data_IF_866602999346
#
_entry.id   IF_866602999346
#
_cell.length_a   1.000
_cell.length_b   1.000
_cell.length_c   1.000
_cell.angle_alpha   90.00
_cell.angle_beta   90.00
_cell.angle_gamma   90.00
#
_symmetry.space_group_name_H-M   'P 1'
#
loop_
_entity.id
_entity.type
_entity.pdbx_description
1 polymer ?
#
# COMPACT_ATOMS: atom_id res chain seq x y z
N UNK A 1 3.90 -8.07 24.14
CA UNK A 1 3.35 -6.56 23.65
C UNK A 1 3.56 -5.27 24.67
N UNK A 2 3.65 -4.57 24.04
CA UNK A 2 3.93 -2.90 24.50
C UNK A 2 4.13 -1.91 23.90
N UNK A 3 5.05 -0.94 24.13
CA UNK A 3 4.72 0.08 23.59
C UNK A 3 5.71 0.14 22.15
N UNK A 4 4.68 0.46 20.81
CA UNK A 4 5.31 0.72 19.35
C UNK A 4 5.70 2.11 19.54
N UNK A 5 7.41 2.19 18.95
CA UNK A 5 7.79 3.80 18.91
C UNK A 5 8.08 3.91 17.52
N UNK A 6 8.18 5.24 17.31
CA UNK A 6 8.77 5.93 16.13
C UNK A 6 10.48 5.66 15.92
N UNK A 7 10.51 5.20 14.63
CA UNK A 7 12.19 4.46 14.30
C UNK A 7 12.64 5.22 14.79
N UNK A 8 12.71 6.75 14.29
CA UNK A 8 13.59 7.92 14.26
C UNK A 8 14.09 7.52 15.90
N UNK A 9 13.23 7.72 17.10
CA UNK A 9 13.48 7.93 18.55
C UNK A 9 14.25 6.28 18.82
N UNK A 10 13.92 5.30 18.07
CA UNK A 10 14.65 4.13 18.34
C UNK A 10 15.89 4.42 19.26
N UNK A 11 16.61 3.54 20.07
CA UNK A 11 17.96 3.74 20.58
C UNK A 11 18.76 2.72 19.42
N UNK A 12 20.37 2.89 19.56
CA UNK A 12 21.23 2.06 18.87
C UNK A 12 20.54 0.46 19.29
N UNK A 13 20.68 0.40 20.57
CA UNK A 13 20.24 -0.99 20.54
C UNK A 13 18.91 -1.50 20.43
N UNK A 14 17.71 -0.88 20.36
CA UNK A 14 16.45 -1.10 19.89
C UNK A 14 16.41 -1.16 18.47
N UNK A 15 17.52 -0.44 17.74
CA UNK A 15 17.46 -1.27 16.59
C UNK A 15 17.99 -2.54 15.83
N UNK A 16 19.04 -2.76 16.96
CA UNK A 16 19.98 -4.11 16.85
C UNK A 16 18.99 -5.09 17.16
N UNK A 17 18.29 -4.80 18.54
CA UNK A 17 17.44 -5.95 18.86
C UNK A 17 16.58 -6.07 18.02
N UNK A 18 15.91 -5.54 17.40
CA UNK A 18 14.45 -5.41 16.42
C UNK A 18 15.31 -6.32 14.79
N UNK A 19 16.26 -6.15 14.43
CA UNK A 19 17.05 -6.35 13.11
C UNK A 19 17.67 -7.82 13.53
N UNK A 20 18.17 -8.02 15.06
CA UNK A 20 18.66 -9.36 15.54
C UNK A 20 17.08 -10.28 15.81
N UNK A 21 16.03 -9.98 15.83
CA UNK A 21 15.21 -11.03 16.06
C UNK A 21 14.33 -11.30 14.52
N UNK A 22 14.31 -10.03 13.90
CA UNK A 22 13.71 -10.50 12.66
C UNK A 22 15.14 -11.33 11.46
N UNK A 23 15.99 -10.83 11.74
CA UNK A 23 16.96 -12.02 11.32
C UNK A 23 16.76 -13.36 11.45
N UNK A 24 16.73 -13.86 13.33
CA UNK A 24 16.31 -14.80 13.66
C UNK A 24 15.24 -15.89 13.14
N UNK A 25 14.32 -14.66 12.98
CA UNK A 25 12.91 -15.11 12.39
C UNK A 25 12.91 -15.64 10.96
N UNK A 26 13.51 -14.75 10.11
CA UNK A 26 13.92 -15.66 9.05
C UNK A 26 15.01 -16.56 8.82
N UNK A 27 16.13 -16.84 9.62
CA UNK A 27 16.72 -18.12 9.58
C UNK A 27 15.59 -18.93 10.21
N UNK A 28 14.80 -18.98 10.75
CA UNK A 28 14.17 -20.08 11.32
C UNK A 28 12.82 -20.54 10.20
N UNK A 29 12.65 -19.73 8.90
CA UNK A 29 11.80 -20.21 8.05
C UNK A 29 10.63 -19.22 8.35
N UNK A 30 9.92 -18.79 9.80
CA UNK A 30 8.92 -18.31 9.82
C UNK A 30 8.74 -17.42 9.16
N UNK A 31 9.78 -16.29 9.10
CA UNK A 31 9.41 -14.87 8.03
C UNK A 31 8.79 -15.25 6.77
N UNK A 32 9.33 -16.18 6.32
CA UNK A 32 8.39 -16.34 4.92
C UNK A 32 6.84 -17.18 4.91
N UNK A 33 6.53 -17.70 5.99
CA UNK A 33 5.15 -17.61 6.01
C UNK A 33 4.36 -16.68 6.64
N UNK A 34 5.18 -15.49 6.97
CA UNK A 34 4.40 -14.25 6.76
C UNK A 34 4.39 -13.57 5.00
N UNK A 35 5.43 -13.80 4.59
CA UNK A 35 5.57 -13.35 3.43
C UNK A 35 4.38 -14.16 2.73
N UNK A 36 4.35 -15.38 2.15
CA UNK A 36 3.08 -16.18 1.82
C UNK A 36 1.97 -15.77 2.43
N UNK A 37 1.63 -16.15 3.33
CA UNK A 37 0.42 -15.17 4.09
C UNK A 37 -0.18 -14.21 3.42
N UNK A 38 0.66 -13.25 2.96
CA UNK A 38 0.21 -11.85 2.57
C UNK A 38 0.10 -11.96 1.12
N UNK A 39 1.06 -12.90 0.27
CA UNK A 39 0.70 -13.10 -0.63
C UNK A 39 -0.78 -14.28 -1.24
N UNK A 40 -0.98 -15.09 -0.47
CA UNK A 40 -2.17 -16.01 -0.50
C UNK A 40 -3.45 -15.19 -0.02
N UNK A 41 -3.42 -14.06 0.91
CA UNK A 41 -4.48 -13.11 1.12
C UNK A 41 -5.02 -12.23 -0.10
N UNK A 42 -3.74 -11.77 -0.59
CA UNK A 42 -4.04 -10.77 -2.24
C UNK A 42 -4.40 -11.81 -2.77
N UNK A 43 -4.12 -13.51 -3.23
CA UNK A 43 -4.40 -14.13 -4.33
C UNK A 43 -5.68 -14.35 -4.12
N UNK A 44 -6.59 -14.08 -3.00
CA UNK A 44 -7.96 -14.60 -2.43
C UNK A 44 -9.11 -13.89 -2.38
N UNK A 45 -9.91 -13.97 -3.72
CA UNK A 45 -10.89 -12.76 -4.10
C UNK A 45 -12.06 -12.50 -3.10
N UNK A 46 -12.89 -11.24 -2.95
CA UNK A 46 -13.56 -11.29 -2.28
C UNK A 46 -14.75 -10.64 -3.04
N UNK A 47 -15.93 -11.19 -3.37
CA UNK A 47 -16.64 -12.55 -3.53
C UNK A 47 -15.69 -13.55 -4.19
N UNK A 48 -15.50 -14.58 -3.53
CA UNK A 48 -14.50 -15.79 -4.31
C UNK A 48 -15.05 -16.18 -5.86
N UNK A 49 -15.75 -15.18 -6.56
CA UNK A 49 -16.09 -15.61 -8.05
C UNK A 49 -15.25 -14.13 -8.69
N UNK A 50 -15.00 -13.21 -7.77
CA UNK A 50 -14.82 -11.91 -8.17
C UNK A 50 -13.10 -11.97 -8.89
N UNK A 51 -11.72 -10.70 -8.83
CA UNK A 51 -10.97 -11.17 -9.02
C UNK A 51 -10.07 -10.59 -8.12
N UNK A 52 -8.90 -11.28 -7.52
CA UNK A 52 -8.47 -10.90 -6.98
C UNK A 52 -7.33 -9.27 -6.80
N UNK A 53 -7.35 -9.07 -8.21
CA UNK A 53 -7.35 -7.39 -8.69
C UNK A 53 -8.14 -6.46 -8.60
N UNK A 54 -9.55 -6.70 -7.69
CA UNK A 54 -10.84 -6.01 -7.48
C UNK A 54 -10.96 -5.51 -6.22
N UNK A 55 -11.25 -6.47 -5.23
CA UNK A 55 -11.02 -6.89 -3.68
C UNK A 55 -10.43 -8.62 -3.43
N UNK A 56 -9.86 -8.62 -2.65
CA UNK A 56 -9.36 -9.57 -1.63
C UNK A 56 -9.55 -9.44 -0.12
N UNK A 57 -8.89 -10.52 0.47
CA UNK A 57 -8.97 -10.71 2.02
C UNK A 57 -8.08 -10.06 2.55
N UNK A 58 -7.31 -9.13 2.03
CA UNK A 58 -6.56 -8.25 2.84
C UNK A 58 -6.44 -6.93 2.10
N UNK A 59 -6.61 -6.50 0.94
CA UNK A 59 -6.81 -5.32 0.72
C UNK A 59 -8.01 -5.01 -0.31
N UNK A 60 -8.31 -3.57 -0.84
CA UNK A 60 -9.33 -3.32 -1.67
C UNK A 60 -10.80 -3.62 -0.75
N UNK A 61 -10.74 -3.64 0.26
CA UNK A 61 -12.07 -3.85 0.91
C UNK A 61 -11.64 -3.01 2.41
N UNK A 62 -12.99 -3.69 3.34
CA UNK A 62 -13.24 -3.15 4.73
C UNK A 62 -12.09 -3.61 5.60
N UNK A 63 -12.00 -5.19 5.19
CA UNK A 63 -10.74 -5.76 6.05
C UNK A 63 -9.08 -5.36 5.68
N UNK A 64 -8.92 -4.47 5.13
CA UNK A 64 -7.56 -3.66 5.05
C UNK A 64 -7.00 -3.55 6.20
N UNK A 65 -7.70 -2.70 7.32
CA UNK A 65 -6.95 -2.15 8.20
C UNK A 65 -7.11 -3.34 9.45
N UNK A 66 -8.04 -4.15 9.68
CA UNK A 66 -8.32 -5.17 10.74
C UNK A 66 -7.23 -6.53 10.43
N UNK A 67 -6.94 -6.32 9.13
CA UNK A 67 -6.28 -7.46 8.71
C UNK A 67 -4.96 -7.45 8.73
N UNK A 68 -4.49 -6.24 8.92
CA UNK A 68 -2.79 -5.60 8.40
C UNK A 68 -2.88 -5.85 9.73
N UNK A 69 -4.02 -4.91 10.88
CA UNK A 69 -3.46 -5.26 12.69
C UNK A 69 -3.03 -6.47 13.12
N UNK A 70 -4.34 -7.74 12.61
CA UNK A 70 -3.99 -8.90 13.33
C UNK A 70 -2.26 -9.68 12.46
N UNK A 71 -2.19 -9.13 11.39
CA UNK A 71 -0.55 -9.73 10.66
C UNK A 71 -0.05 -9.03 11.69
N UNK A 72 0.31 -7.91 11.53
CA UNK A 72 1.37 -7.15 12.83
C UNK A 72 1.17 -7.55 14.36
N UNK A 73 0.27 -7.96 14.68
CA UNK A 73 -0.12 -8.19 16.21
C UNK A 73 0.93 -9.68 16.35
N UNK A 74 0.86 -10.93 15.33
CA UNK A 74 0.87 -11.84 14.77
C UNK A 74 2.31 -12.06 15.07
N UNK A 75 3.30 -11.02 13.98
CA UNK A 75 4.45 -11.05 13.53
C UNK A 75 5.30 -10.32 14.77
N UNK A 76 4.78 -9.34 15.44
CA UNK A 76 5.22 -9.12 16.45
C UNK A 76 5.99 -10.20 17.73
N UNK A 77 4.10 -10.83 18.42
CA UNK A 77 4.34 -12.29 18.88
C UNK A 77 5.33 -12.85 18.65
N UNK A 78 5.71 -13.37 17.38
CA UNK A 78 6.56 -14.26 17.45
C UNK A 78 8.37 -13.55 17.03
N UNK A 79 8.26 -12.17 16.66
CA UNK A 79 8.97 -11.21 17.26
C UNK A 79 9.78 -11.44 18.91
N UNK A 80 8.80 -11.15 19.49
CA UNK A 80 8.76 -11.62 21.18
C UNK A 80 9.26 -12.76 21.38
N UNK A 81 9.23 -13.70 21.33
CA UNK A 81 9.36 -15.12 21.67
C UNK A 81 11.05 -15.04 21.31
N UNK A 82 11.63 -14.47 20.51
CA UNK A 82 12.76 -14.74 20.17
C UNK A 82 13.30 -13.51 21.05
N UNK A 83 13.27 -12.26 21.31
CA UNK A 83 13.49 -11.19 22.33
C UNK A 83 12.37 -10.15 22.90
N UNK A 84 11.56 -10.80 24.08
CA UNK A 84 10.68 -10.12 24.81
C UNK A 84 10.65 -8.70 24.88
N UNK A 85 11.61 -8.12 24.75
CA UNK A 85 11.71 -6.64 25.17
C UNK A 85 11.26 -5.52 23.21
N UNK A 86 11.69 -6.61 22.27
CA UNK A 86 11.40 -6.32 21.02
C UNK A 86 9.64 -5.80 20.55
N UNK A 87 9.33 -4.73 20.38
CA UNK A 87 8.22 -3.96 19.77
C UNK A 87 8.73 -3.65 18.45
N UNK A 88 7.55 -3.99 17.50
CA UNK A 88 7.37 -3.35 16.11
C UNK A 88 7.20 -2.04 16.02
N UNK A 89 8.75 -1.18 15.70
CA UNK A 89 8.69 0.17 15.07
C UNK A 89 7.32 0.63 14.25
N UNK A 90 7.22 2.11 14.19
CA UNK A 90 6.68 2.57 12.86
C UNK A 90 7.64 3.61 12.21
N UNK A 91 7.34 3.76 10.70
CA UNK A 91 7.93 4.71 9.94
C UNK A 91 6.71 5.65 9.92
N UNK A 92 7.27 6.94 11.00
CA UNK A 92 6.93 8.31 9.96
C UNK A 92 7.15 8.93 9.03
N UNK A 93 6.90 8.39 7.51
CA UNK A 93 7.33 9.03 6.27
C UNK A 93 6.64 9.86 5.92
N UNK A 94 5.99 11.09 6.85
CA UNK A 94 5.70 12.22 6.71
C UNK A 94 6.31 13.53 7.30
N UNK A 95 8.10 12.40 8.20
CA UNK A 95 8.92 13.21 8.89
C UNK A 95 10.15 13.18 8.27
N UNK A 96 10.49 11.42 8.33
CA UNK A 96 11.52 11.12 7.82
C UNK A 96 11.54 10.36 6.47
N UNK A 97 11.17 11.37 5.42
CA UNK A 97 10.58 11.23 4.23
C UNK A 97 12.12 11.06 3.19
N UNK A 98 13.11 10.88 3.38
CA UNK A 98 13.73 11.44 2.00
C UNK A 98 15.14 9.93 1.94
N UNK A 99 15.90 10.12 1.06
CA UNK A 99 16.99 9.00 0.81
C UNK A 99 17.97 8.99 2.51
N UNK A 100 18.37 10.41 2.80
CA UNK A 100 19.08 10.68 3.70
C UNK A 100 18.49 10.24 4.91
N UNK A 101 17.12 9.51 4.92
CA UNK A 101 16.22 8.89 6.50
C UNK A 101 16.49 8.30 7.32
N UNK A 102 16.55 8.75 8.54
CA UNK A 102 17.96 7.30 9.54
C UNK A 102 17.08 6.02 9.05
N UNK A 103 16.26 5.75 8.81
CA UNK A 103 15.27 5.01 8.56
C UNK A 103 16.12 3.63 7.84
N UNK A 104 16.65 4.42 6.81
CA UNK A 104 17.67 3.87 5.39
C UNK A 104 19.14 3.79 5.64
N UNK A 105 19.45 3.95 7.20
CA UNK A 105 20.85 3.55 7.64
C UNK A 105 21.12 1.95 8.13
N UNK A 106 22.83 1.70 6.96
CA UNK A 106 22.75 0.91 7.00
C UNK A 106 23.27 -0.24 8.76
N UNK A 107 23.10 0.25 9.46
CA UNK A 107 22.63 -0.42 10.87
C UNK A 107 20.97 -0.70 11.09
N UNK A 108 20.60 -0.23 10.16
CA UNK A 108 18.75 -0.90 10.37
C UNK A 108 18.33 -1.55 9.07
N UNK A 109 17.61 -0.71 8.14
CA UNK A 109 16.69 -1.24 6.72
C UNK A 109 17.86 -1.55 5.73
N UNK A 110 18.97 -0.60 5.69
CA UNK A 110 19.62 -0.12 4.51
C UNK A 110 19.15 0.37 3.82
N UNK A 111 20.21 0.69 2.43
CA UNK A 111 19.67 2.49 1.49
C UNK A 111 19.10 1.77 0.16
N UNK A 112 18.93 2.41 -0.78
CA UNK A 112 18.53 2.10 -1.91
C UNK A 112 19.30 0.44 -3.23
N UNK A 113 18.11 0.48 -4.05
CA UNK A 113 19.00 -0.28 -4.51
C UNK A 113 20.06 -0.13 -5.58
N UNK A 114 21.09 -0.67 -5.98
CA UNK A 114 21.74 -0.78 -6.86
C UNK A 114 21.58 -0.48 -8.41
N UNK A 115 21.63 0.51 -9.09
CA UNK A 115 20.54 0.33 -10.18
C UNK A 115 21.51 -0.52 -11.48
N UNK A 116 22.79 -0.43 -11.59
CA UNK A 116 24.16 -1.32 -12.38
C UNK A 116 23.62 -2.90 -11.48
N UNK A 117 23.67 -3.12 -11.10
CA UNK A 117 22.62 -5.10 -10.41
C UNK A 117 21.63 -5.07 -10.14
N UNK A 118 20.77 -4.59 -11.34
CA UNK A 118 19.19 -4.89 -11.61
C UNK A 118 18.47 -3.67 -10.24
N UNK A 119 18.72 -3.03 -9.57
CA UNK A 119 18.43 -2.47 -8.27
C UNK A 119 18.80 -3.13 -7.15
N UNK A 120 19.39 -3.82 -7.05
CA UNK A 120 19.37 -4.89 -6.17
C UNK A 120 19.76 -4.28 -4.27
N UNK A 121 19.46 -4.08 -3.48
CA UNK A 121 19.95 -3.63 -1.92
C UNK A 121 21.46 -4.44 -1.68
N UNK A 122 21.64 -3.62 -1.47
CA UNK A 122 23.69 -4.71 -1.01
C UNK A 122 23.92 -3.71 0.15
N UNK A 123 23.16 -2.51 0.91
CA UNK A 123 23.77 -2.23 2.18
C UNK A 123 22.91 -2.90 3.27
N UNK A 124 23.10 -2.44 4.78
CA UNK A 124 22.58 -3.11 5.69
C UNK A 124 21.97 -4.48 5.93
N UNK A 125 21.31 -5.20 6.82
CA UNK A 125 21.45 -6.21 7.58
C UNK A 125 20.64 -7.16 6.27
N UNK A 126 19.45 -6.93 6.16
CA UNK A 126 18.73 -7.22 4.82
C UNK A 126 19.26 -7.27 3.22
N UNK A 127 20.68 -6.82 3.02
CA UNK A 127 21.10 -7.35 1.43
C UNK A 127 21.18 -8.81 1.35
N UNK A 128 21.19 -9.32 0.09
CA UNK A 128 21.66 -11.14 0.16
C UNK A 128 22.96 -11.36 0.38
N UNK A 129 23.89 -10.45 0.62
CA UNK A 129 25.14 -10.94 1.19
C UNK A 129 25.22 -11.15 2.21
N UNK A 130 24.02 -10.86 2.97
CA UNK A 130 23.90 -10.54 4.66
C UNK A 130 22.63 -11.72 4.91
N UNK A 131 22.78 -12.67 3.99
CA UNK A 131 22.13 -13.74 4.44
C UNK A 131 20.64 -13.49 4.48
N UNK A 132 19.89 -12.54 3.71
CA UNK A 132 18.58 -11.69 3.26
C UNK A 132 18.42 -12.40 2.21
N UNK A 133 18.25 -13.58 2.10
CA UNK A 133 17.91 -14.61 0.60
C UNK A 133 16.16 -14.61 0.69
N UNK A 134 15.43 -14.12 -0.71
CA UNK A 134 14.21 -14.13 -0.55
C UNK A 134 13.66 -15.29 -1.22
N UNK A 135 12.38 -16.77 -0.81
CA UNK A 135 11.87 -17.04 -1.43
C UNK A 135 10.79 -17.19 -2.07
N UNK A 136 10.50 -16.11 -2.45
CA UNK A 136 9.29 -15.56 -3.43
C UNK A 136 9.67 -14.09 -4.25
N UNK A 137 9.85 -14.48 -5.45
CA UNK A 137 10.14 -13.06 -6.21
C UNK A 137 11.70 -12.87 -6.66
N UNK A 138 12.02 -13.84 -6.65
CA UNK A 138 13.69 -13.94 -7.17
C UNK A 138 14.61 -13.91 -5.60
N UNK A 139 16.21 -14.01 -5.45
CA UNK A 139 16.33 -14.25 -4.43
C UNK A 139 16.93 -13.21 -3.57
N UNK A 140 17.04 -11.74 -3.87
CA UNK A 140 17.50 -10.86 -3.40
C UNK A 140 16.54 -9.51 -3.27
N UNK A 141 16.76 -9.01 -2.15
CA UNK A 141 16.03 -7.48 -1.72
C UNK A 141 15.74 -6.50 -2.84
N UNK A 142 15.07 -5.85 -3.47
CA UNK A 142 15.26 -4.61 -4.36
C UNK A 142 14.38 -3.35 -3.92
N UNK A 143 15.33 -2.21 -4.14
CA UNK A 143 14.26 -1.05 -4.11
C UNK A 143 14.73 -0.21 -5.37
N UNK A 144 14.09 0.65 -5.79
CA UNK A 144 13.99 1.81 -6.40
C UNK A 144 13.59 3.17 -6.32
N UNK A 145 13.75 3.30 -4.88
CA UNK A 145 13.53 4.50 -3.64
C UNK A 145 13.52 5.92 -5.10
N UNK A 146 11.98 6.24 -4.55
CA UNK A 146 11.54 7.66 -5.45
C UNK A 146 12.00 7.76 -6.47
N UNK A 147 11.87 6.64 -7.39
CA UNK A 147 12.40 6.58 -8.68
C UNK A 147 10.74 6.78 -9.56
N UNK A 148 9.29 6.25 -9.10
CA UNK A 148 8.21 5.91 -9.86
C UNK A 148 7.87 7.45 -8.97
N UNK A 149 8.02 7.66 -8.02
CA UNK A 149 6.66 8.82 -7.14
C UNK A 149 8.13 9.32 -6.47
N UNK A 150 7.95 10.92 -6.53
CA UNK A 150 9.12 11.81 -6.20
C UNK A 150 9.22 12.27 -4.68
N UNK A 151 7.68 11.86 -4.30
CA UNK A 151 7.46 12.02 -2.66
C UNK A 151 6.68 10.72 -1.97
N UNK A 152 6.73 11.32 -0.63
CA UNK A 152 6.37 10.71 0.90
C UNK A 152 4.53 11.01 0.58
N UNK A 153 3.58 10.27 1.02
CA UNK A 153 2.65 11.41 1.66
C UNK A 153 2.73 12.31 2.83
N UNK A 154 2.27 13.40 2.94
CA UNK A 154 2.25 14.84 3.91
C UNK A 154 1.47 14.25 4.89
N UNK A 155 1.84 15.13 6.44
CA UNK A 155 0.88 15.16 7.42
C UNK A 155 -0.19 15.42 7.41
N UNK A 156 -0.52 17.01 6.64
CA UNK A 156 -1.35 17.59 6.16
C UNK A 156 -2.38 16.37 5.17
N UNK A 157 -1.54 15.47 4.32
CA UNK A 157 -2.23 14.11 3.60
C UNK A 157 -3.19 13.41 4.96
N UNK A 158 -2.81 13.29 5.63
CA UNK A 158 -2.90 12.01 6.94
C UNK A 158 -4.26 13.06 7.96
N UNK A 159 -3.62 14.35 8.26
CA UNK A 159 -4.88 15.16 8.76
C UNK A 159 -6.09 15.21 8.04
N UNK A 160 -6.01 15.21 6.97
CA UNK A 160 -7.72 15.34 5.50
C UNK A 160 -7.97 14.03 5.75
N UNK A 161 -7.08 12.62 6.27
CA UNK A 161 -7.82 11.23 6.02
C UNK A 161 -8.34 11.41 7.97
N UNK A 162 -7.78 12.06 8.58
CA UNK A 162 -8.23 11.60 9.87
C UNK A 162 -9.77 12.54 10.18
N UNK A 163 -10.04 13.57 9.46
CA UNK A 163 -11.28 14.03 9.11
C UNK A 163 -12.29 13.28 8.78
N UNK A 164 -12.67 12.57 8.54
CA UNK A 164 -13.00 11.78 7.56
C UNK A 164 -14.12 10.78 8.39
N UNK A 165 -15.03 11.22 8.86
CA UNK A 165 -16.09 10.65 9.99
C UNK A 165 -16.34 8.84 9.82
N UNK A 166 -16.57 8.33 8.53
CA UNK A 166 -16.96 7.14 8.37
C UNK A 166 -15.77 6.39 7.77
N UNK A 167 -15.54 5.37 8.77
CA UNK A 167 -14.48 3.98 8.49
C UNK A 167 -14.61 3.80 6.51
N UNK A 168 -15.92 3.45 6.30
CA UNK A 168 -15.74 2.86 4.51
C UNK A 168 -17.23 3.02 4.37
N UNK A 169 -17.47 3.59 3.10
CA UNK A 169 -18.66 3.62 2.43
C UNK A 169 -18.76 2.21 1.13
N UNK A 170 -20.08 2.14 0.89
CA UNK A 170 -20.32 1.55 -0.38
C UNK A 170 -19.75 2.09 -1.33
N UNK A 171 -19.11 1.28 -2.30
CA UNK A 171 -19.44 -0.41 -2.46
C UNK A 171 -18.72 -1.40 -1.84
N UNK A 172 -17.83 -0.37 -0.97
CA UNK A 172 -16.77 -1.61 -0.11
C UNK A 172 -15.77 -1.94 -1.01
N UNK A 173 -15.17 -1.40 -1.76
CA UNK A 173 -14.31 -1.49 -2.50
C UNK A 173 -13.22 -0.62 -2.78
N UNK A 174 -12.23 -0.64 -3.77
CA UNK A 174 -11.20 0.58 -4.02
C UNK A 174 -11.82 1.56 -4.54
N UNK A 175 -13.40 1.50 -5.50
CA UNK A 175 -14.06 2.51 -5.50
C UNK A 175 -15.37 3.42 -5.14
N UNK A 176 -14.84 3.06 -3.54
CA UNK A 176 -15.24 3.57 -2.54
C UNK A 176 -15.19 4.95 -2.38
N UNK A 177 -16.23 6.37 -2.55
CA UNK A 177 -15.28 7.53 -2.72
C UNK A 177 -14.36 7.84 -1.50
N UNK A 178 -13.74 8.61 -2.16
CA UNK A 178 -12.26 8.91 -0.71
C UNK A 178 -12.54 10.35 0.21
N UNK A 179 -13.68 10.71 -0.24
CA UNK A 179 -14.11 11.76 0.46
C UNK A 179 -15.29 11.07 1.95
N UNK A 180 -15.50 9.87 1.22
CA UNK A 180 -16.35 9.83 2.55
C UNK A 180 -15.95 8.20 3.29
N UNK A 181 -14.92 8.05 2.59
CA UNK A 181 -14.44 6.24 2.96
C UNK A 181 -12.82 6.70 3.56
N UNK A 182 -12.67 6.52 5.07
CA UNK A 182 -11.42 6.98 5.81
C UNK A 182 -10.60 5.79 5.14
N UNK A 183 -10.97 4.21 5.29
CA UNK A 183 -10.42 2.98 4.85
C UNK A 183 -9.83 3.45 3.30
N UNK A 184 -10.56 3.91 2.06
CA UNK A 184 -10.12 3.89 0.53
C UNK A 184 -9.64 5.17 0.61
N UNK A 185 -9.37 6.36 1.46
CA UNK A 185 -8.28 7.58 1.66
C UNK A 185 -7.38 6.88 1.51
N UNK A 186 -6.97 6.47 3.46
CA UNK A 186 -5.77 5.45 3.67
C UNK A 186 -5.00 4.48 3.04
N UNK A 187 -5.89 3.78 2.41
CA UNK A 187 -5.79 2.46 1.36
C UNK A 187 -4.76 3.60 0.03
N UNK A 188 -5.66 4.39 -0.41
CA UNK A 188 -4.77 5.14 -1.42
C UNK A 188 -5.19 4.71 -2.85
N UNK A 189 -6.89 4.24 -2.96
CA UNK A 189 -6.94 4.21 -4.51
C UNK A 189 -7.21 4.74 -5.33
N UNK A 190 -7.91 6.21 -4.91
CA UNK A 190 -9.11 7.10 -5.98
C UNK A 190 -8.14 8.35 -5.13
N UNK A 191 -8.15 9.57 -6.69
CA UNK A 191 -7.80 10.90 -6.55
C UNK A 191 -6.55 11.01 -5.91
N UNK A 192 -6.36 13.01 -5.42
CA UNK A 192 -5.25 12.81 -5.12
C UNK A 192 -5.38 12.90 -3.20
N UNK A 193 -3.69 12.41 -3.08
CA UNK A 193 -3.46 12.56 -1.62
C UNK A 193 -3.66 10.80 -1.28
N UNK A 194 -2.69 9.49 -1.88
CA UNK A 194 -2.99 8.27 -2.00
C UNK A 194 -1.98 8.26 -1.15
N UNK A 195 -1.93 7.64 0.61
CA UNK A 195 -1.60 7.29 1.01
C UNK A 195 -0.66 5.84 1.50
N UNK A 196 -1.36 4.45 1.70
CA UNK A 196 -0.37 3.87 2.31
C UNK A 196 0.36 3.40 0.05
N UNK A 197 -0.51 3.08 -0.47
CA UNK A 197 -0.61 2.72 -2.14
C UNK A 197 0.98 3.77 -2.31
N UNK A 198 0.82 4.89 -2.07
CA UNK A 198 2.14 5.43 -2.56
C UNK A 198 3.62 5.64 -2.15
N UNK A 199 3.18 4.62 -0.58
CA UNK A 199 4.55 4.62 -0.18
C UNK A 199 5.05 3.33 -0.53
N UNK A 200 4.62 2.63 -0.72
CA UNK A 200 4.60 1.44 -1.66
C UNK A 200 5.56 1.68 -2.95
N UNK A 201 4.81 2.24 -3.92
CA UNK A 201 5.26 2.95 -5.15
C UNK A 201 6.46 3.34 -5.17
N UNK A 202 6.52 4.34 -3.96
CA UNK A 202 7.50 5.04 -3.54
C UNK A 202 8.99 4.22 -3.31
N UNK A 203 9.01 3.13 -2.40
CA UNK A 203 9.97 2.25 -2.32
C UNK A 203 10.40 1.81 -3.35
N UNK A 204 9.67 1.48 -3.91
CA UNK A 204 9.37 0.31 -5.41
C UNK A 204 10.24 -1.34 -5.04
N UNK A 205 10.35 -1.69 -6.13
CA UNK A 205 11.06 -3.17 -6.26
C UNK A 205 10.55 -4.01 -5.67
N UNK A 206 10.86 -4.88 -4.61
CA UNK A 206 9.70 -5.73 -4.23
C UNK A 206 8.62 -5.35 -2.80
N UNK A 207 9.26 -3.96 -2.62
CA UNK A 207 7.28 -3.43 -2.06
C UNK A 207 6.14 -3.33 -3.21
N UNK A 208 6.36 -3.01 -4.27
CA UNK A 208 5.54 -3.08 -5.51
C UNK A 208 4.71 -4.67 -5.50
N UNK A 209 5.20 -5.85 -4.94
CA UNK A 209 4.56 -6.95 -5.25
C UNK A 209 3.93 -7.39 -4.40
N UNK A 210 2.76 -8.53 -4.18
CA UNK A 210 2.30 -9.18 -3.44
C UNK A 210 3.23 -10.19 -2.50
N UNK A 211 4.29 -9.67 -2.70
CA UNK A 211 5.20 -10.22 -1.53
C UNK A 211 6.11 -9.54 -1.29
N UNK A 212 5.54 -8.19 -1.12
CA UNK A 212 6.06 -6.95 -0.56
C UNK A 212 6.59 -7.02 1.02
N UNK A 213 6.05 -8.09 1.76
CA UNK A 213 6.61 -8.10 3.03
C UNK A 213 8.18 -8.94 3.09
N UNK A 214 8.75 -9.11 1.64
CA UNK A 214 10.23 -9.58 1.64
C UNK A 214 11.07 -8.51 1.83
N UNK A 215 10.23 -7.16 1.96
CA UNK A 215 11.18 -6.36 2.14
C UNK A 215 10.57 -5.78 4.03
N UNK A 216 11.76 -5.83 4.98
CA UNK A 216 11.63 -5.40 6.50
C UNK A 216 10.83 -4.08 6.92
N UNK A 217 10.72 -3.09 5.78
CA UNK A 217 10.03 -1.50 5.66
C UNK A 217 8.77 -1.74 5.70
N UNK A 218 8.22 -3.14 5.03
CA UNK A 218 6.92 -3.23 5.05
C UNK A 218 5.96 -3.44 6.45
N UNK A 219 6.58 -4.24 7.43
CA UNK A 219 6.36 -3.87 8.70
C UNK A 219 6.37 -2.56 9.58
N UNK A 220 7.17 -1.71 9.04
CA UNK A 220 7.24 -0.52 9.65
C UNK A 220 6.75 0.22 9.19
N UNK A 221 6.09 0.11 7.87
CA UNK A 221 5.28 0.69 6.97
C UNK A 221 3.77 0.39 7.28
N UNK A 222 3.75 -0.21 7.28
CA UNK A 222 2.15 -0.82 7.93
C UNK A 222 1.94 -0.85 9.56
N UNK A 223 2.89 -0.38 10.44
CA UNK A 223 2.95 -0.23 11.79
C UNK A 223 2.16 0.74 11.51
N UNK A 224 2.66 2.29 11.21
CA UNK A 224 2.24 3.37 10.82
C UNK A 224 0.94 3.70 10.26
N UNK A 225 0.44 3.07 9.42
CA UNK A 225 -0.94 2.71 9.23
C UNK A 225 -1.70 2.55 9.82
N UNK A 226 -1.62 1.25 10.63
CA UNK A 226 -2.10 0.70 12.09
C UNK A 226 -2.37 2.27 12.68
N UNK A 227 -1.11 2.96 13.08
CA UNK A 227 -0.96 3.86 14.10
C UNK A 227 -1.88 5.14 14.01
N UNK A 228 -2.01 5.09 12.87
CA UNK A 228 -3.16 6.57 11.87
C UNK A 228 -4.76 5.84 12.00
N UNK A 229 -5.07 4.20 12.06
CA UNK A 229 -6.12 4.00 12.44
C UNK A 229 -6.51 3.76 13.53
N UNK A 230 -5.80 3.65 14.62
CA UNK A 230 -5.91 4.14 15.99
C UNK A 230 -5.80 5.36 16.34
N UNK A 231 -5.55 6.01 16.17
CA UNK A 231 -5.89 7.74 16.08
C UNK A 231 -7.16 8.12 15.13
N UNK A 232 -7.59 7.27 14.60
CA UNK A 232 -9.22 8.05 13.68
C UNK A 232 -9.81 7.17 14.65
N UNK A 233 -9.44 5.94 15.50
CA UNK A 233 -10.81 5.50 16.04
C UNK A 233 -11.20 6.19 17.49
N UNK A 234 -9.74 6.98 18.08
CA UNK A 234 -10.04 7.67 18.99
C UNK A 234 -10.65 9.42 18.80
N UNK A 235 -10.98 9.04 17.21
CA UNK A 235 -11.63 11.05 17.28
C UNK A 235 -12.98 10.65 17.39
N UNK A 236 -13.53 11.51 18.08
CA UNK A 236 -15.27 11.65 18.47
C UNK A 236 -16.00 11.38 17.38
N UNK A 237 -15.70 11.85 15.77
CA UNK A 237 -16.65 11.78 14.54
C UNK A 237 -16.93 9.73 14.67
N UNK A 238 -15.90 9.28 14.94
CA UNK A 238 -15.46 8.15 14.22
C UNK A 238 -16.73 7.01 14.19
N UNK A 239 -17.21 7.07 13.30
CA UNK A 239 -18.06 5.84 12.87
C UNK A 239 -18.26 4.35 13.75
N UNK A 240 -17.23 3.97 13.77
CA UNK A 240 -16.85 3.17 14.34
C UNK A 240 -16.56 1.96 12.49
N UNK A 241 -16.28 0.88 13.02
CA UNK A 241 -16.29 -0.41 11.39
C UNK A 241 -17.29 -0.77 10.64
N UNK A 242 -17.00 -0.06 9.80
CA UNK A 242 -18.07 -0.26 8.87
C UNK A 242 -17.22 -1.48 7.55
N UNK A 243 -18.31 -2.32 6.87
CA UNK A 243 -19.82 -2.72 6.90
C UNK A 243 -19.61 -3.24 8.37
N UNK A 244 -21.12 -3.18 8.72
CA UNK A 244 -21.44 -4.33 10.13
C UNK A 244 -21.91 -5.88 9.56
N UNK A 245 -22.18 -5.60 8.26
CA UNK A 245 -23.47 -6.51 7.94
C UNK A 245 -23.46 -5.94 6.57
N UNK A 246 -23.86 -7.28 5.42
CA UNK A 246 -24.78 -7.13 4.38
C UNK A 246 -23.46 -6.63 3.08
N UNK A 247 -22.23 -7.23 3.07
CA UNK A 247 -21.65 -7.20 2.20
C UNK A 247 -20.92 -8.62 1.82
N UNK A 248 -20.02 -8.41 0.90
CA UNK A 248 -19.07 -9.94 0.99
C UNK A 248 -18.35 -10.79 1.58
N UNK A 249 -18.67 -11.64 2.19
CA UNK A 249 -17.98 -12.68 3.14
C UNK A 249 -16.44 -12.07 3.04
N UNK A 250 -15.64 -11.93 4.49
CA UNK A 250 -14.63 -11.94 4.72
C UNK A 250 -14.42 -10.31 4.98
N UNK A 251 -15.76 -9.16 5.12
CA UNK A 251 -15.55 -7.70 5.00
C UNK A 251 -16.82 -7.45 6.28
N UNK A 252 -17.35 -8.06 6.75
CA UNK A 252 -18.57 -7.67 7.55
C UNK A 252 -17.76 -7.71 9.04
N UNK A 253 -18.44 -7.14 10.13
CA UNK A 253 -17.38 -7.00 11.06
C UNK A 253 -17.31 -8.30 11.86
N UNK A 254 -18.03 -9.27 11.66
CA UNK A 254 -17.88 -10.39 12.86
C UNK A 254 -17.60 -11.53 11.26
N UNK A 255 -17.34 -11.23 10.11
CA UNK A 255 -16.49 -12.20 9.37
C UNK A 255 -15.49 -12.53 9.97
N UNK A 256 -15.09 -14.12 9.68
CA UNK A 256 -13.14 -14.26 9.74
C UNK A 256 -12.60 -13.69 8.59
N UNK A 257 -11.45 -13.20 8.87
CA UNK A 257 -10.45 -12.83 8.25
C UNK A 257 -9.70 -14.19 7.48
N UNK A 258 -9.64 -14.32 6.43
CA UNK A 258 -8.81 -15.25 5.64
C UNK A 258 -7.56 -14.84 6.09
N UNK A 259 -6.22 -15.53 6.41
CA UNK A 259 -6.60 -17.15 6.60
C UNK A 259 -6.60 -17.64 8.14
N UNK A 260 -6.90 -16.76 8.59
CA UNK A 260 -6.96 -17.15 10.60
C UNK A 260 -8.11 -18.15 10.07
N UNK A 261 -7.97 -18.98 11.94
CA UNK A 261 -8.75 -19.43 12.34
C UNK A 261 -10.53 -18.78 12.96
N UNK A 262 -10.95 -19.82 13.11
CA UNK A 262 -12.51 -19.03 14.22
C UNK A 262 -12.24 -18.09 15.31
N UNK A 263 -12.74 -16.78 14.93
CA UNK A 263 -12.28 -15.79 16.22
C UNK A 263 -11.70 -15.07 15.64
N UNK A 264 -11.15 -14.65 14.48
CA UNK A 264 -9.83 -13.36 13.85
C UNK A 264 -11.47 -12.96 13.12
N UNK A 265 -11.67 -12.04 13.41
CA UNK A 265 -12.77 -11.05 12.54
C UNK A 265 -12.28 -9.88 13.04
N UNK A 266 -12.96 -8.32 12.18
CA UNK A 266 -12.44 -7.03 12.37
C UNK A 266 -12.43 -7.23 13.76
N UNK A 267 -13.95 -7.28 14.08
CA UNK A 267 -14.51 -6.94 15.63
C UNK A 267 -13.47 -7.13 16.89
N UNK A 268 -12.44 -8.42 16.88
CA UNK A 268 -11.28 -9.08 17.31
C UNK A 268 -10.36 -7.97 17.79
N UNK A 269 -10.32 -6.98 16.58
CA UNK A 269 -8.85 -6.44 16.71
C UNK A 269 -9.02 -4.90 16.73
N UNK A 270 -10.75 -4.73 16.99
CA UNK A 270 -10.77 -3.02 16.33
C UNK A 270 -10.08 -2.09 18.24
N UNK A 271 -9.91 -3.14 19.49
CA UNK A 271 -9.74 -2.53 20.61
C UNK A 271 -7.91 -2.58 20.70
N UNK A 272 -7.27 -1.57 20.18
CA UNK A 272 -5.37 -2.22 20.56
C UNK A 272 -5.23 -2.23 21.78
N UNK A 273 -6.03 -1.86 22.90
CA UNK A 273 -5.52 -2.00 24.52
C UNK A 273 -5.89 -3.79 24.80
N UNK A 274 -6.88 -4.03 24.17
CA UNK A 274 -7.35 -5.54 24.52
C UNK A 274 -6.31 -6.52 23.87
N UNK A 275 -5.59 -5.89 22.62
CA UNK A 275 -4.18 -6.52 22.30
C UNK A 275 -3.28 -6.59 22.43
N UNK A 276 -2.75 -5.66 23.89
CA UNK A 276 -1.93 -5.32 24.60
C UNK A 276 -1.15 -4.87 24.28
N UNK A 277 -1.09 -3.63 23.32
CA UNK A 277 0.12 -2.86 22.77
C UNK A 277 -0.58 -1.37 22.65
N UNK A 278 0.38 -0.16 22.61
CA UNK A 278 0.07 0.84 22.80
C UNK A 278 0.95 1.79 21.09
N UNK A 279 0.99 2.91 21.25
CA UNK A 279 2.33 3.80 20.57
C UNK A 279 2.08 5.11 21.03
N UNK A 280 3.69 5.47 21.34
CA UNK A 280 4.20 6.15 22.64
C UNK A 280 3.68 7.74 22.43
N UNK A 281 2.78 7.87 20.99
CA UNK A 281 2.01 9.41 21.09
C UNK A 281 1.01 8.94 21.98
N UNK A 282 0.22 8.00 22.11
CA UNK A 282 -1.07 7.53 22.56
C UNK A 282 -1.07 7.67 24.04
N UNK A 283 0.08 7.26 24.84
CA UNK A 283 0.21 7.56 26.50
C UNK A 283 0.23 8.19 26.98
N UNK A 284 -1.01 8.87 26.91
CA UNK A 284 -1.49 10.17 27.87
C UNK A 284 -2.82 10.57 27.96
N UNK A 285 -3.40 9.96 27.40
CA UNK A 285 -5.21 9.98 27.10
C UNK A 285 -6.57 9.56 28.56
N UNK A 286 -6.56 10.41 29.37
CA UNK A 286 -7.34 10.02 30.13
C UNK A 286 -8.76 9.74 29.04
N UNK A 287 -9.80 9.12 29.36
CA UNK A 287 -10.93 8.89 28.93
C UNK A 287 -11.83 9.89 29.07
N UNK A 288 -12.13 11.12 28.39
CA UNK A 288 -12.82 11.78 28.63
C UNK A 288 -14.03 11.95 27.91
N UNK A 289 -14.79 11.10 28.08
CA UNK A 289 -16.60 11.22 28.56
C UNK A 289 -16.77 12.63 28.77
N UNK A 290 -17.38 13.76 27.91
CA UNK A 290 -18.45 15.07 28.32
C UNK A 290 -19.25 14.93 26.57
N UNK A 291 -20.23 14.93 27.30
CA UNK A 291 -21.73 15.75 26.69
C UNK A 291 -21.88 16.51 25.41
N UNK A 292 -22.34 16.63 24.61
CA UNK A 292 -22.96 17.60 23.62
C UNK A 292 -23.04 18.78 23.84
N UNK A 293 -22.77 20.17 23.84
CA UNK A 293 -23.90 20.54 23.50
C UNK A 293 -22.48 22.21 23.39
N UNK A 294 -22.30 22.98 22.28
CA UNK A 294 -22.74 23.87 21.79
C UNK A 294 -21.73 24.42 20.88
N UNK A 295 -22.58 25.76 19.75
CA UNK A 295 -22.67 25.84 18.50
C UNK A 295 -21.60 26.44 17.44
N UNK A 296 -21.64 26.67 16.17
CA UNK A 296 -20.75 27.22 15.34
C UNK A 296 -20.83 28.34 15.31
N UNK A 297 -19.69 28.97 14.89
CA UNK A 297 -19.90 30.85 14.15
C UNK A 297 -18.87 30.04 12.74
N UNK A 298 -19.28 30.99 12.24
CA UNK A 298 -18.73 31.17 10.38
C UNK A 298 -18.05 32.37 10.20
N UNK A 299 -17.09 32.88 9.54
CA UNK A 299 -17.12 33.66 8.70
C UNK A 299 -16.02 33.25 7.58
N UNK A 300 -16.32 33.37 6.36
CA UNK A 300 -15.39 33.74 5.08
C UNK A 300 -13.69 34.08 4.81
N UNK A 301 -13.20 33.82 3.86
CA UNK A 301 -13.37 33.96 2.35
C UNK A 301 -11.70 34.71 1.90
N UNK A 302 -11.70 34.27 0.73
CA UNK A 302 -10.26 35.10 -0.21
C UNK A 302 -8.97 33.84 -0.09
N UNK A 303 -9.00 33.45 -1.43
CA UNK A 303 -8.59 33.22 -3.00
C UNK A 303 -7.37 33.77 -3.13
N UNK A 304 -6.18 32.47 -3.62
CA UNK A 304 -4.72 33.27 -4.41
C UNK A 304 -5.21 32.44 -5.78
N UNK A 305 -4.89 33.05 -6.77
CA UNK A 305 -4.31 33.22 -8.06
C UNK A 305 -3.10 32.42 -8.26
N UNK A 306 -3.05 31.47 -9.30
CA UNK A 306 -2.27 30.96 -9.95
C UNK A 306 -1.64 31.20 -11.20
N UNK A 307 -0.32 31.45 -11.24
CA UNK A 307 0.38 32.04 -12.15
C UNK A 307 1.53 30.86 -12.73
N UNK A 308 1.73 30.59 -14.51
CA UNK A 308 2.67 29.50 -14.75
C UNK A 308 3.82 29.77 -15.06
N UNK A 309 4.64 28.78 -14.52
CA UNK A 309 6.29 28.77 -15.07
C UNK A 309 6.21 27.58 -16.06
N UNK A 310 6.85 27.96 -16.76
CA UNK A 310 7.52 27.19 -18.31
C UNK A 310 8.77 26.81 -17.89
N UNK A 311 9.44 25.82 -17.75
CA UNK A 311 10.90 25.67 -18.13
C UNK A 311 11.08 23.77 -18.74
N UNK A 312 11.51 24.25 -19.89
CA UNK A 312 12.05 23.19 -20.62
C UNK A 312 13.16 22.48 -20.20
N UNK A 313 12.78 20.88 -19.89
CA UNK A 313 14.19 20.52 -20.32
C UNK A 313 14.56 19.09 -20.96
N UNK A 314 15.53 18.49 -21.55
CA UNK A 314 15.01 17.57 -22.61
C UNK A 314 15.21 15.84 -22.11
N UNK A 315 14.88 15.15 -22.10
CA UNK A 315 13.88 13.66 -21.98
C UNK A 315 15.13 12.93 -21.58
N UNK A 316 15.23 12.12 -20.05
CA UNK A 316 15.84 11.35 -19.70
C UNK A 316 15.22 9.99 -20.42
N UNK A 317 15.85 8.33 -19.81
CA UNK A 317 15.23 7.55 -20.47
C UNK A 317 14.09 7.10 -20.07
N UNK A 318 13.13 6.62 -21.47
CA UNK A 318 11.57 6.46 -21.16
C UNK A 318 11.58 4.91 -20.45
N UNK A 319 10.71 5.62 -19.31
CA UNK A 319 9.91 4.87 -18.04
C UNK A 319 8.19 3.90 -19.30
N UNK A 320 8.67 3.31 -19.85
CA UNK A 320 7.32 3.11 -20.61
C UNK A 320 5.74 3.46 -20.28
N UNK A 321 5.28 4.66 -20.51
CA UNK A 321 3.50 4.78 -20.04
C UNK A 321 2.69 4.14 -20.46
N UNK A 322 1.51 4.37 -19.95
CA UNK A 322 0.39 3.84 -20.55
C UNK A 322 -0.57 5.50 -20.89
N UNK A 323 -0.26 5.87 -21.58
CA UNK A 323 -0.30 7.07 -22.35
C UNK A 323 -2.17 7.20 -22.38
N UNK A 324 -2.64 6.52 -23.09
CA UNK A 324 -4.00 6.63 -23.40
C UNK A 324 -4.69 6.14 -21.83
N UNK A 325 -4.27 4.98 -21.58
CA UNK A 325 -5.19 4.65 -19.91
C UNK A 325 -5.05 6.06 -18.82
N UNK A 326 -3.73 6.58 -19.00
CA UNK A 326 -3.25 7.67 -18.19
C UNK A 326 -4.42 8.47 -18.31
N UNK A 327 -4.33 9.43 -19.66
CA UNK A 327 -5.24 10.04 -19.98
C UNK A 327 -6.84 10.35 -19.79
N UNK A 328 -6.94 8.36 -19.88
CA UNK A 328 -8.63 8.08 -19.68
C UNK A 328 -8.78 8.11 -18.04
N UNK A 329 -7.79 8.34 -17.37
CA UNK A 329 -8.34 8.46 -15.99
C UNK A 329 -7.60 9.77 -15.04
N UNK A 330 -6.69 10.38 -15.56
CA UNK A 330 -5.98 11.75 -15.28
C UNK A 330 -4.88 11.25 -14.69
N UNK A 331 -4.22 10.10 -14.04
CA UNK A 331 -3.10 9.89 -13.41
C UNK A 331 -2.68 8.23 -13.61
N UNK A 332 -1.35 8.12 -13.92
CA UNK A 332 -0.55 6.93 -13.79
C UNK A 332 -0.93 6.05 -13.16
N UNK A 333 -1.35 6.97 -11.88
CA UNK A 333 -1.31 5.92 -10.76
C UNK A 333 -2.92 5.37 -10.22
N UNK A 334 -3.60 5.75 -11.26
CA UNK A 334 -4.81 4.93 -11.39
C UNK A 334 -4.94 3.68 -11.27
N UNK A 335 -5.91 2.73 -10.21
CA UNK A 335 -5.56 1.22 -10.06
C UNK A 335 -5.67 0.88 -11.82
N UNK A 336 -6.88 1.28 -12.60
CA UNK A 336 -7.16 0.44 -13.84
C UNK A 336 -5.46 0.63 -14.42
N UNK A 337 -4.53 1.77 -14.49
CA UNK A 337 -3.51 1.98 -15.55
C UNK A 337 -2.79 1.52 -14.58
N UNK A 338 -2.54 1.24 -13.47
CA UNK A 338 -1.23 0.31 -12.50
C UNK A 338 -1.69 -0.81 -13.23
N UNK A 339 -2.58 -1.68 -12.69
CA UNK A 339 -3.07 -2.63 -13.64
C UNK A 339 -2.53 -3.28 -14.67
N UNK A 340 -2.90 -2.40 -15.95
CA UNK A 340 -2.41 -2.38 -17.03
C UNK A 340 -0.73 -2.49 -17.53
N UNK A 341 0.21 -1.45 -16.21
CA UNK A 341 1.61 -1.57 -16.78
C UNK A 341 1.98 -2.78 -15.87
N UNK A 342 1.81 -3.39 -14.68
CA UNK A 342 1.89 -4.18 -14.00
C UNK A 342 1.86 -5.63 -14.89
N UNK A 343 0.46 -5.81 -15.36
CA UNK A 343 0.43 -6.95 -16.65
C UNK A 343 1.03 -6.64 -17.63
N UNK A 344 1.41 -5.99 -18.42
CA UNK A 344 2.48 -5.77 -19.33
C UNK A 344 3.69 -5.67 -18.89
N UNK A 345 4.26 -5.54 -17.60
CA UNK A 345 5.66 -5.60 -17.26
C UNK A 345 6.10 -6.94 -16.54
N UNK A 346 4.64 -7.51 -16.00
CA UNK A 346 5.23 -8.75 -15.60
C UNK A 346 4.85 -10.13 -15.97
N UNK A 347 3.60 -9.88 -17.18
CA UNK A 347 3.20 -11.27 -17.44
C UNK A 347 3.61 -11.54 -18.92
N UNK A 348 2.85 -9.85 -19.72
CA UNK A 348 3.34 -9.79 -21.22
C UNK A 348 5.00 -10.47 -21.94
N UNK A 349 5.48 -9.71 -21.31
CA UNK A 349 6.94 -9.16 -21.36
C UNK A 349 8.13 -10.16 -21.41
N UNK A 350 7.29 -10.71 -19.78
CA UNK A 350 8.02 -12.08 -19.56
C UNK A 350 7.57 -13.41 -20.22
N UNK A 351 6.96 -13.20 -21.02
CA UNK A 351 5.68 -14.37 -21.88
C UNK A 351 6.73 -14.80 -22.84
N UNK A 352 6.41 -16.41 -23.70
CA UNK A 352 7.15 -16.17 -25.11
C UNK A 352 6.16 -15.21 -26.04
N UNK A 353 5.36 -14.70 -25.67
CA UNK A 353 4.36 -13.52 -26.92
C UNK A 353 5.09 -12.24 -26.74
N UNK A 354 6.20 -12.31 -25.82
CA UNK A 354 7.27 -10.68 -25.55
C UNK A 354 7.66 -10.22 -27.40
N UNK A 355 7.99 -10.88 -27.87
CA UNK A 355 8.59 -10.47 -29.30
C UNK A 355 7.39 -9.91 -30.02
N UNK A 356 6.13 -10.40 -29.94
CA UNK A 356 4.96 -10.26 -30.90
C UNK A 356 4.46 -8.93 -29.95
N UNK A 357 4.14 -8.79 -28.84
CA UNK A 357 3.80 -7.84 -27.94
C UNK A 357 4.49 -6.39 -28.43
N UNK A 358 6.23 -6.40 -27.85
CA UNK A 358 6.88 -5.73 -28.31
C UNK A 358 6.57 -4.78 -29.71
N UNK A 359 6.38 -5.49 -30.79
CA UNK A 359 6.00 -4.62 -32.12
C UNK A 359 4.79 -4.08 -32.11
N UNK A 360 3.92 -4.41 -31.15
CA UNK A 360 2.58 -3.83 -31.05
C UNK A 360 2.35 -2.80 -30.11
N UNK A 361 3.37 -2.91 -29.29
CA UNK A 361 3.59 -2.00 -28.14
C UNK A 361 4.49 -0.74 -28.83
N UNK A 362 5.67 -1.01 -29.41
CA UNK A 362 6.23 0.00 -30.23
C UNK A 362 5.59 0.79 -31.33
N UNK A 363 3.93 0.25 -32.00
CA UNK A 363 3.39 1.10 -32.95
C UNK A 363 2.40 1.87 -31.51
N UNK A 364 2.21 1.47 -30.56
CA UNK A 364 1.06 2.04 -29.55
C UNK A 364 1.86 3.26 -29.02
N UNK A 365 3.27 3.62 -28.62
CA UNK A 365 4.24 4.30 -28.05
C UNK A 365 4.01 5.40 -29.33
N UNK A 366 4.51 4.73 -30.47
CA UNK A 366 4.81 5.80 -31.76
C UNK A 366 2.97 6.74 -32.05
N UNK A 367 2.17 5.88 -31.73
CA UNK A 367 0.60 6.83 -32.42
C UNK A 367 -0.04 7.53 -30.95
N UNK A 368 -0.09 7.15 -29.56
CA UNK A 368 -0.93 6.94 -28.51
C UNK A 368 -0.72 8.87 -27.85
N UNK A 369 0.93 9.02 -28.03
CA UNK A 369 0.49 10.42 -27.02
C UNK A 369 0.19 11.62 -28.11
N UNK A 370 0.18 11.04 -29.40
CA UNK A 370 -0.78 12.70 -29.77
C UNK A 370 -2.33 12.77 -29.42
N UNK A 371 -2.76 11.67 -29.35
CA UNK A 371 -4.17 11.16 -28.86
C UNK A 371 -4.54 11.23 -27.77
N UNK A 372 -3.54 10.87 -26.80
CA UNK A 372 -3.70 11.34 -25.17
C UNK A 372 -3.48 12.80 -24.87
N UNK A 373 -2.98 13.24 -25.24
CA UNK A 373 -2.90 14.82 -25.80
C UNK A 373 -4.23 15.21 -26.03
N UNK A 374 -4.83 15.03 -26.90
CA UNK A 374 -6.46 15.48 -27.38
C UNK A 374 -6.87 14.90 -26.39
N UNK A 375 -7.45 13.86 -25.89
CA UNK A 375 -7.98 13.36 -24.83
C UNK A 375 -7.93 14.31 -23.76
N UNK A 376 -6.89 14.60 -22.86
CA UNK A 376 -6.79 16.04 -21.65
C UNK A 376 -7.41 17.12 -21.77
N UNK A 377 -8.10 17.33 -23.29
CA UNK A 377 -8.32 18.88 -23.21
C UNK A 377 -9.87 18.55 -23.68
N UNK A 378 -10.64 17.13 -23.45
CA UNK A 378 -11.73 16.65 -23.72
C UNK A 378 -12.09 16.19 -22.88
N UNK A 379 -13.25 16.42 -22.06
CA UNK A 379 -13.73 15.59 -20.83
C UNK A 379 -14.70 14.56 -21.42
N UNK A 380 -15.78 14.94 -22.53
CA UNK A 380 -16.54 13.62 -23.29
C UNK A 380 -15.74 12.97 -23.82
N UNK A 381 -14.46 13.07 -25.06
CA UNK A 381 -13.39 12.16 -25.33
C UNK A 381 -12.99 11.21 -24.19
N UNK A 382 -12.33 11.57 -22.97
CA UNK A 382 -12.10 10.97 -21.93
C UNK A 382 -13.14 9.84 -21.22
N UNK A 383 -13.88 10.17 -21.08
CA UNK A 383 -15.37 9.44 -20.77
C UNK A 383 -15.17 8.11 -21.60
N UNK A 384 -15.67 8.73 -22.57
CA UNK A 384 -15.65 7.73 -23.76
C UNK A 384 -14.85 6.61 -24.14
N UNK A 385 -13.70 7.18 -24.17
CA UNK A 385 -12.57 6.52 -24.52
C UNK A 385 -12.67 5.83 -22.74
N UNK A 386 -12.48 5.81 -21.75
CA UNK A 386 -12.36 5.38 -20.41
C UNK A 386 -13.55 3.80 -20.51
N UNK A 387 -14.66 4.06 -20.74
CA UNK A 387 -15.41 2.80 -20.94
C UNK A 387 -15.75 2.41 -21.77
N UNK A 388 -15.58 3.03 -23.12
CA UNK A 388 -15.10 2.14 -24.35
C UNK A 388 -14.09 1.42 -24.99
N UNK A 389 -13.37 2.09 -24.39
CA UNK A 389 -11.77 1.09 -24.50
C UNK A 389 -11.11 0.41 -23.46
N UNK A 390 -10.35 1.57 -22.60
CA UNK A 390 -9.62 1.18 -21.66
C UNK A 390 -10.36 0.51 -20.39
N UNK A 391 -11.75 0.59 -20.11
CA UNK A 391 -12.50 -0.23 -19.12
C UNK A 391 -12.84 -1.83 -20.00
N UNK A 392 -13.31 -2.04 -20.65
CA UNK A 392 -13.29 -3.39 -21.63
C UNK A 392 -11.91 -4.37 -21.74
N UNK A 393 -10.61 -3.32 -22.45
CA UNK A 393 -9.66 -4.17 -21.79
C UNK A 393 -9.07 -4.39 -20.55
N UNK A 394 -9.04 -3.70 -19.51
CA UNK A 394 -8.73 -4.16 -18.41
C UNK A 394 -9.49 -5.46 -17.83
N UNK A 395 -10.84 -5.06 -18.28
CA UNK A 395 -11.70 -6.19 -18.09
C UNK A 395 -11.37 -7.65 -18.42
N UNK A 396 -10.98 -7.70 -20.13
CA UNK A 396 -10.63 -8.64 -20.85
C UNK A 396 -8.91 -8.86 -19.96
N UNK A 397 -7.80 -8.14 -19.90
CA UNK A 397 -6.61 -8.58 -19.21
C UNK A 397 -6.80 -9.26 -18.22
N UNK A 398 -8.10 -9.07 -17.36
CA UNK A 398 -8.19 -9.48 -16.06
C UNK A 398 -8.71 -10.66 -15.60
N UNK A 399 -9.36 -11.21 -16.63
CA UNK A 399 -9.94 -12.56 -17.24
C UNK A 399 -9.04 -13.17 -17.83
N UNK A 400 -7.98 -13.05 -18.27
CA UNK A 400 -6.93 -13.16 -19.69
C UNK A 400 -6.15 -13.88 -18.41
N UNK A 401 -5.63 -12.66 -17.51
CA UNK A 401 -4.53 -13.03 -16.05
C UNK A 401 -4.99 -14.45 -15.04
N UNK A 402 -6.81 -14.43 -15.30
CA UNK A 402 -7.29 -15.55 -14.47
C UNK A 402 -7.20 -16.97 -14.92
N UNK A 403 -7.40 -16.68 -16.16
CA UNK A 403 -6.97 -18.31 -17.40
C UNK A 403 -5.55 -18.53 -16.72
N UNK A 404 -4.55 -17.92 -17.58
CA UNK A 404 -3.50 -17.79 -17.13
C UNK A 404 -2.66 -18.48 -15.58
N UNK A 405 -3.53 -17.90 -14.67
CA UNK A 405 -3.37 -18.64 -13.22
C UNK A 405 -3.76 -20.28 -13.16
N UNK A 406 -4.81 -20.51 -13.48
CA UNK A 406 -5.55 -21.25 -13.50
C UNK A 406 -4.63 -22.27 -14.49
N UNK A 407 -4.11 -21.90 -15.53
CA UNK A 407 -3.26 -23.05 -16.34
C UNK A 407 -2.04 -23.22 -15.91
N UNK A 408 -1.70 -22.75 -14.93
CA UNK A 408 -0.04 -22.65 -14.55
C UNK A 408 0.72 -22.05 -14.89
N UNK A 409 0.47 -21.41 -16.32
CA UNK A 409 0.91 -20.69 -17.28
C UNK A 409 1.93 -19.63 -17.12
N UNK A 410 1.69 -19.13 -15.79
CA UNK A 410 2.34 -17.83 -15.12
C UNK A 410 3.48 -18.50 -14.47
N UNK A 411 4.54 -17.72 -14.92
CA UNK A 411 6.03 -18.26 -14.76
C UNK A 411 6.54 -17.21 -13.76
#
# INVERSE_FOLDING_TARGET
MGERKNQSELSSQEKQDFVDAVLALKSSGKYDQFVQMHVDAMANPTPSTGSPMMRNSAHRGPAFLPWHREYLRLFEIELQKINPSVNLPYWDWTVDNNLNSSIFSDNFMGGNGNPSNGNRVETGPFAFDNNWELTIDGPALRRTIGSSISSLPTSVQVDDCLSIATYDSAPWDATSDPATSFRNRLEGWLGTGNIHNRVHVWIGGSMTLGSSPNDPLFFLHHCFIDKIWAEWQQKPQSSGYLPTGGTNTGHNLHDQMFPWSAGTTPESVLDISKLGYTYDTMSGGTTHSVNLTESIDVSDDANVEKKPHSSTSKPAPSTSKCFIATAAYGSELEPPVQFLREFRDDVVLQSRFQKSFSRMLDGYYKFSPPIADQMRKHDSLKYLIKYSVVWPFVAITGACALVLQKLGLSK
#
